data_IF_211496857667
#
_entry.id   IF_211496857667
#
_cell.length_a   1.000
_cell.length_b   1.000
_cell.length_c   1.000
_cell.angle_alpha   90.00
_cell.angle_beta   90.00
_cell.angle_gamma   90.00
#
_symmetry.space_group_name_H-M   'P 1'
#
loop_
_entity.id
_entity.type
_entity.pdbx_description
1 polymer ?
#
# COMPACT_ATOMS: atom_id res chain seq x y z
N UNK A 1 35.32 13.37 10.52
CA UNK A 1 36.07 13.58 9.12
C UNK A 1 35.64 14.73 8.81
N UNK A 2 36.54 15.43 8.33
CA UNK A 2 35.66 16.80 7.12
C UNK A 2 35.41 16.67 5.89
N UNK A 3 34.47 16.85 6.19
CA UNK A 3 33.51 16.66 4.93
C UNK A 3 34.75 17.27 3.19
N UNK A 4 34.79 16.58 2.49
CA UNK A 4 35.67 17.34 1.12
C UNK A 4 34.21 17.85 0.25
N UNK A 5 34.74 19.10 0.18
CA UNK A 5 33.59 20.05 -0.89
C UNK A 5 34.17 20.40 -2.11
N UNK A 6 33.80 20.69 -3.13
CA UNK A 6 34.12 21.09 -4.25
C UNK A 6 33.36 21.88 -5.32
N UNK A 7 33.81 22.66 -5.80
CA UNK A 7 32.95 23.11 -7.00
C UNK A 7 33.68 23.15 -8.37
N UNK A 8 33.03 22.84 -9.37
CA UNK A 8 33.57 23.01 -10.98
C UNK A 8 32.47 23.44 -11.42
N UNK A 9 32.80 24.52 -12.45
CA UNK A 9 32.24 25.37 -13.24
C UNK A 9 32.37 24.31 -14.75
N UNK A 10 31.54 24.05 -15.85
CA UNK A 10 31.92 23.61 -17.17
C UNK A 10 31.16 23.95 -17.81
N UNK A 11 31.25 23.51 -19.08
CA UNK A 11 30.55 24.00 -20.79
C UNK A 11 30.09 22.43 -20.93
N UNK A 12 28.51 22.85 -21.76
CA UNK A 12 28.55 21.64 -22.30
C UNK A 12 28.37 22.26 -24.21
N UNK A 13 29.02 21.62 -24.68
CA UNK A 13 30.15 22.37 -25.89
C UNK A 13 28.56 21.59 -27.25
N UNK A 14 28.50 20.53 -26.84
CA UNK A 14 27.41 19.92 -27.97
C UNK A 14 25.99 21.01 -27.71
N UNK A 15 25.60 21.85 -26.73
CA UNK A 15 24.62 22.48 -26.57
C UNK A 15 24.99 23.97 -26.64
N UNK A 16 24.70 24.24 -28.11
CA UNK A 16 24.96 25.89 -28.00
C UNK A 16 23.75 26.35 -28.40
N UNK A 17 23.37 27.67 -28.05
CA UNK A 17 22.37 28.06 -28.51
C UNK A 17 22.49 28.73 -30.01
N UNK A 18 21.28 29.37 -30.53
CA UNK A 18 21.60 29.79 -31.65
C UNK A 18 21.92 31.18 -32.10
N UNK A 19 22.50 31.61 -30.55
CA UNK A 19 23.17 33.34 -30.16
C UNK A 19 24.60 32.55 -30.74
N UNK A 20 25.24 31.50 -30.36
CA UNK A 20 26.61 31.15 -30.87
C UNK A 20 27.02 30.78 -28.84
N UNK A 21 25.75 30.81 -27.90
CA UNK A 21 26.64 30.67 -26.09
C UNK A 21 26.03 30.12 -26.35
N UNK A 22 27.14 29.33 -24.94
CA UNK A 22 26.42 27.75 -24.20
C UNK A 22 26.32 28.17 -22.79
N UNK A 23 25.49 27.33 -21.83
CA UNK A 23 25.03 27.66 -20.56
C UNK A 23 26.46 27.38 -19.73
N UNK A 24 26.81 28.09 -19.04
CA UNK A 24 27.76 27.75 -17.70
C UNK A 24 26.67 26.72 -17.07
N UNK A 25 27.54 25.80 -16.48
CA UNK A 25 26.34 24.24 -15.45
C UNK A 25 27.74 24.57 -14.54
N UNK A 26 27.44 24.23 -12.82
CA UNK A 26 28.12 24.17 -12.11
C UNK A 26 27.93 22.47 -11.04
N UNK A 27 29.16 21.73 -11.11
CA UNK A 27 29.08 20.43 -10.50
C UNK A 27 29.58 20.75 -9.09
N UNK A 28 28.72 20.40 -7.88
CA UNK A 28 29.08 20.81 -6.54
C UNK A 28 28.94 19.22 -6.33
N UNK A 29 30.44 18.50 -5.01
CA UNK A 29 30.59 17.43 -4.78
C UNK A 29 30.50 17.14 -3.43
N UNK A 30 30.37 17.02 -2.75
CA UNK A 30 29.97 16.66 -1.28
C UNK A 30 30.55 15.37 -0.83
N UNK A 31 31.24 15.05 -0.39
CA UNK A 31 31.50 13.68 0.60
C UNK A 31 31.14 12.10 -1.15
N UNK A 32 31.97 13.07 -2.28
CA UNK A 32 31.91 12.18 -3.39
C UNK A 32 30.72 11.98 -4.24
N UNK A 33 29.62 12.48 -3.49
CA UNK A 33 28.22 13.24 -4.15
C UNK A 33 27.99 14.17 -5.17
N UNK A 34 27.44 14.03 -5.91
CA UNK A 34 27.63 15.03 -6.85
C UNK A 34 26.60 15.65 -7.19
N UNK A 35 25.99 16.75 -7.18
CA UNK A 35 24.61 17.67 -8.35
C UNK A 35 24.83 18.89 -9.15
N UNK A 36 24.43 18.89 -9.95
CA UNK A 36 24.29 19.83 -11.17
C UNK A 36 23.59 20.70 -10.95
N UNK A 37 23.75 22.38 -11.25
CA UNK A 37 22.99 23.73 -11.18
C UNK A 37 23.53 23.75 -12.20
N UNK A 38 22.15 24.98 -13.15
CA UNK A 38 22.52 26.07 -13.88
C UNK A 38 23.10 27.13 -13.18
N UNK A 39 24.38 27.95 -13.84
CA UNK A 39 24.49 29.06 -13.30
C UNK A 39 23.93 30.50 -13.72
N UNK A 40 23.06 30.56 -14.56
CA UNK A 40 22.39 31.71 -15.20
C UNK A 40 23.36 32.08 -16.16
N UNK A 41 24.43 31.67 -16.59
CA UNK A 41 26.15 32.48 -17.15
C UNK A 41 25.78 31.70 -18.31
N UNK A 42 26.00 32.62 -19.65
CA UNK A 42 26.21 31.81 -20.90
C UNK A 42 27.41 32.73 -21.48
N UNK A 43 28.00 31.70 -22.13
CA UNK A 43 29.28 32.47 -22.48
C UNK A 43 29.91 31.40 -24.02
N UNK A 44 30.39 31.96 -24.95
CA UNK A 44 30.93 31.48 -26.28
C UNK A 44 31.92 30.08 -25.88
N UNK A 45 31.93 29.20 -26.99
CA UNK A 45 32.53 28.01 -26.39
C UNK A 45 33.94 28.40 -26.42
N UNK A 46 34.45 29.33 -27.11
CA UNK A 46 35.68 29.50 -27.47
C UNK A 46 36.52 30.26 -26.04
N UNK A 47 35.29 31.43 -25.21
CA UNK A 47 35.85 32.21 -24.33
C UNK A 47 35.83 30.85 -22.92
N UNK A 48 35.19 30.28 -23.12
CA UNK A 48 35.59 29.10 -21.92
C UNK A 48 37.26 28.13 -21.94
N UNK A 49 37.72 28.28 -20.82
CA UNK A 49 39.17 27.68 -20.44
C UNK A 49 38.76 26.63 -19.61
N UNK A 50 39.09 25.11 -20.33
CA UNK A 50 38.79 24.16 -19.24
C UNK A 50 39.36 24.04 -18.52
N UNK A 51 41.02 24.24 -18.89
CA UNK A 51 41.76 24.14 -17.43
C UNK A 51 41.66 24.66 -16.66
N UNK A 52 41.36 25.87 -16.39
CA UNK A 52 41.10 26.96 -15.25
C UNK A 52 39.98 27.31 -14.68
N UNK A 53 38.59 26.38 -15.75
CA UNK A 53 37.06 27.00 -15.34
C UNK A 53 36.84 28.51 -15.39
N UNK A 54 37.61 28.91 -16.08
CA UNK A 54 37.23 30.57 -16.31
C UNK A 54 36.82 31.10 -17.48
N UNK A 55 36.15 32.03 -17.72
CA UNK A 55 35.65 32.75 -19.07
C UNK A 55 36.65 33.86 -19.30
N UNK A 56 36.98 34.06 -20.52
CA UNK A 56 38.02 35.26 -21.18
C UNK A 56 37.27 36.18 -20.92
N UNK A 57 35.52 36.87 -21.02
CA UNK A 57 35.42 37.65 -20.87
C UNK A 57 34.92 37.93 -19.41
N UNK A 58 35.58 39.30 -19.00
CA UNK A 58 35.70 39.78 -17.74
C UNK A 58 34.39 39.98 -17.16
N UNK A 59 33.31 40.26 -17.46
CA UNK A 59 32.08 40.64 -16.83
C UNK A 59 31.39 39.29 -16.45
N UNK A 60 31.22 38.29 -17.64
CA UNK A 60 30.66 36.70 -16.93
C UNK A 60 32.20 36.20 -16.33
N UNK A 61 32.87 36.45 -16.42
CA UNK A 61 33.87 35.60 -15.24
C UNK A 61 33.84 36.37 -13.88
N UNK A 62 33.09 37.80 -13.89
CA UNK A 62 33.39 38.10 -12.58
C UNK A 62 31.95 37.47 -12.01
N UNK A 63 30.32 36.89 -12.88
CA UNK A 63 29.49 36.89 -12.29
C UNK A 63 29.69 35.40 -11.62
N UNK A 64 30.77 34.39 -12.53
CA UNK A 64 30.96 32.92 -12.64
C UNK A 64 31.53 33.14 -10.79
N UNK A 65 32.71 34.37 -10.25
CA UNK A 65 33.30 34.48 -9.40
C UNK A 65 32.94 34.27 -8.28
N UNK A 66 31.62 35.53 -8.64
CA UNK A 66 30.37 35.70 -7.55
C UNK A 66 29.15 34.71 -6.94
N UNK A 67 28.97 33.66 -8.63
CA UNK A 67 28.11 32.54 -8.09
C UNK A 67 29.08 31.76 -7.10
N UNK A 68 30.25 31.18 -7.27
CA UNK A 68 31.18 30.39 -6.63
C UNK A 68 31.16 30.85 -5.10
N UNK A 69 31.22 32.37 -5.16
CA UNK A 69 31.72 32.26 -3.77
C UNK A 69 29.84 32.75 -3.00
N UNK A 70 28.94 32.42 -3.58
CA UNK A 70 27.83 32.20 -3.19
C UNK A 70 27.55 31.05 -2.74
N UNK A 71 27.76 29.93 -3.84
CA UNK A 71 27.92 28.73 -3.29
C UNK A 71 29.08 27.92 -2.18
N UNK A 72 30.26 28.79 -1.89
CA UNK A 72 30.60 28.39 -0.93
C UNK A 72 30.42 29.30 0.68
N UNK A 73 29.47 30.32 0.58
CA UNK A 73 28.93 30.91 1.90
C UNK A 73 27.68 29.84 2.25
N UNK A 74 26.81 29.62 1.13
CA UNK A 74 25.16 28.96 1.31
C UNK A 74 26.29 27.66 1.68
N UNK A 75 27.06 27.27 1.53
CA UNK A 75 27.90 25.67 2.41
C UNK A 75 28.06 25.86 3.29
N UNK A 76 28.44 26.58 3.96
CA UNK A 76 29.18 27.05 5.30
C UNK A 76 27.96 27.43 6.01
N UNK A 77 27.28 28.77 5.76
CA UNK A 77 25.73 28.28 6.01
C UNK A 77 24.71 27.25 6.49
N UNK A 78 25.07 26.67 6.03
CA UNK A 78 24.11 25.05 5.84
C UNK A 78 25.20 24.27 7.34
N UNK A 79 25.93 24.01 6.40
CA UNK A 79 27.01 23.35 7.63
C UNK A 79 26.48 24.17 9.48
N UNK A 80 26.54 25.32 9.45
CA UNK A 80 26.29 26.28 10.90
C UNK A 80 24.86 25.66 11.16
N UNK A 81 23.91 25.58 10.44
CA UNK A 81 22.48 25.64 10.88
C UNK A 81 21.63 23.74 10.51
N UNK A 82 22.56 23.02 9.94
CA UNK A 82 22.15 22.09 10.03
C UNK A 82 23.22 20.22 10.03
N UNK A 83 24.31 21.01 10.39
CA UNK A 83 25.28 19.99 10.83
C UNK A 83 25.57 18.70 9.63
N UNK A 84 24.54 18.92 8.69
CA UNK A 84 24.45 17.77 7.41
C UNK A 84 24.52 18.49 6.49
N UNK A 85 25.66 18.68 5.29
CA UNK A 85 25.25 19.29 4.01
C UNK A 85 25.78 18.23 2.73
N UNK A 86 24.49 18.26 1.86
CA UNK A 86 24.64 17.01 1.03
C UNK A 86 24.40 17.95 -0.40
N UNK A 87 25.68 17.47 -1.51
CA UNK A 87 24.79 18.31 -2.77
C UNK A 87 23.51 18.81 -3.65
N UNK A 88 22.77 17.86 -3.33
CA UNK A 88 21.78 18.15 -3.39
C UNK A 88 21.00 19.12 -2.55
N UNK A 89 20.97 18.93 -0.89
CA UNK A 89 20.69 20.06 0.03
C UNK A 89 21.08 21.43 -0.45
N UNK A 90 22.65 21.77 -0.95
CA UNK A 90 23.37 23.34 -1.06
C UNK A 90 22.50 23.63 -2.76
N UNK A 91 22.24 22.55 -3.40
CA UNK A 91 21.68 23.02 -4.64
C UNK A 91 20.51 23.43 -4.43
N UNK A 92 19.71 23.00 -3.61
CA UNK A 92 18.45 23.33 -3.50
C UNK A 92 17.88 24.51 -2.48
N UNK A 93 18.76 24.65 -1.66
CA UNK A 93 19.00 26.22 -0.94
C UNK A 93 19.95 27.57 -1.53
N UNK A 94 20.49 26.84 -2.71
CA UNK A 94 20.89 28.08 -3.91
C UNK A 94 20.07 28.62 -4.60
N UNK A 95 18.43 27.14 -5.24
CA UNK A 95 17.55 27.62 -6.07
C UNK A 95 16.45 28.12 -5.25
N UNK A 96 16.56 28.78 -4.24
CA UNK A 96 15.23 28.83 -2.98
C UNK A 96 14.42 28.10 -3.15
N UNK A 97 14.45 27.00 -3.22
CA UNK A 97 13.39 25.87 -3.17
C UNK A 97 13.47 26.05 -1.51
N UNK A 98 12.35 25.27 -1.10
CA UNK A 98 11.74 24.98 0.48
C UNK A 98 12.91 24.49 0.95
N UNK A 99 13.57 25.06 2.30
CA UNK A 99 14.38 23.79 3.27
C UNK A 99 14.02 22.94 3.48
N UNK A 100 15.06 21.87 3.41
CA UNK A 100 14.67 20.32 3.40
C UNK A 100 15.22 20.24 5.07
N UNK A 101 14.08 19.89 5.67
CA UNK A 101 14.45 19.78 7.33
C UNK A 101 15.29 18.35 7.45
N UNK A 102 16.16 18.72 8.36
CA UNK A 102 17.21 17.35 8.89
C UNK A 102 16.55 16.70 10.03
N UNK A 103 15.74 17.56 10.83
CA UNK A 103 15.16 17.07 11.80
C UNK A 103 14.02 16.33 11.90
N UNK A 104 13.35 15.53 12.44
CA UNK A 104 12.38 14.31 12.55
C UNK A 104 11.18 14.55 12.60
N UNK A 105 11.12 15.34 13.39
CA UNK A 105 9.31 15.68 13.82
C UNK A 105 9.43 16.78 12.79
N UNK A 106 9.94 17.76 12.04
CA UNK A 106 9.97 18.86 11.34
C UNK A 106 9.62 18.00 9.66
N UNK A 107 10.62 17.26 9.55
CA UNK A 107 10.56 16.12 8.31
C UNK A 107 8.65 15.55 8.87
N UNK A 108 7.96 14.71 9.32
CA UNK A 108 7.19 14.99 9.78
C UNK A 108 5.75 15.90 9.50
N UNK A 109 6.34 16.88 10.11
CA UNK A 109 5.04 17.78 9.17
C UNK A 109 5.02 18.11 7.85
N UNK A 110 6.37 18.06 7.45
CA UNK A 110 6.81 18.50 5.68
C UNK A 110 5.94 17.70 5.16
N UNK A 111 5.71 16.11 5.90
CA UNK A 111 5.51 15.00 4.68
C UNK A 111 3.77 14.93 4.76
N UNK A 112 3.32 15.54 6.34
CA UNK A 112 1.87 15.88 6.28
C UNK A 112 1.33 17.28 6.10
N UNK A 113 1.82 17.95 5.43
CA UNK A 113 1.46 18.85 4.49
C UNK A 113 1.35 18.48 3.15
N UNK A 114 2.73 17.27 3.06
CA UNK A 114 2.43 16.69 1.35
C UNK A 114 0.85 15.83 1.38
N UNK A 115 0.56 15.61 2.22
CA UNK A 115 -0.38 14.15 2.75
C UNK A 115 -1.95 14.94 2.31
N UNK A 116 -1.61 15.82 3.11
CA UNK A 116 -2.98 17.44 3.44
C UNK A 116 -3.52 17.51 1.74
N UNK A 117 -2.17 18.11 0.74
CA UNK A 117 -2.57 18.31 -0.58
C UNK A 117 -2.98 17.46 -1.47
N UNK A 118 -2.57 16.09 -1.32
CA UNK A 118 -2.84 14.87 -1.70
C UNK A 118 -4.54 14.38 -1.23
N UNK A 119 -4.46 14.55 0.00
CA UNK A 119 -6.06 14.13 0.27
C UNK A 119 -6.86 15.01 -0.23
N UNK A 120 -6.70 16.79 -1.01
CA UNK A 120 -7.53 17.78 -1.48
C UNK A 120 -7.54 16.78 -2.74
N UNK A 121 -6.58 16.37 -3.84
CA UNK A 121 -6.94 15.55 -4.99
C UNK A 121 -7.64 14.26 -5.22
N UNK A 122 -7.28 13.70 -3.92
CA UNK A 122 -8.08 12.00 -3.45
C UNK A 122 -9.77 12.20 -3.43
N UNK A 123 -9.32 13.40 -2.77
CA UNK A 123 -10.56 13.94 -1.81
C UNK A 123 -11.21 12.47 -0.53
N UNK A 124 -10.00 12.19 0.17
CA UNK A 124 -10.08 11.04 1.04
C UNK A 124 -8.79 11.76 2.01
N UNK A 125 -9.57 11.99 3.55
CA UNK A 125 -8.39 12.35 4.29
C UNK A 125 -7.81 11.78 5.51
N UNK A 126 -8.15 10.22 5.00
CA UNK A 126 -7.75 9.36 6.37
C UNK A 126 -6.47 9.13 6.66
N UNK A 127 -5.33 9.21 5.44
CA UNK A 127 -4.01 8.77 5.16
C UNK A 127 -3.50 10.48 5.88
N UNK A 128 -3.64 11.18 5.56
CA UNK A 128 -3.64 12.73 6.67
C UNK A 128 -4.20 12.91 7.95
N UNK A 129 -5.21 12.21 8.23
CA UNK A 129 -5.79 11.75 9.87
C UNK A 129 -4.73 11.04 10.29
N UNK A 130 -4.82 9.66 10.20
CA UNK A 130 -3.62 8.80 10.21
C UNK A 130 -2.46 9.60 10.71
N UNK A 131 -1.58 9.90 10.05
CA UNK A 131 -0.02 10.21 10.21
C UNK A 131 -0.53 11.58 11.11
N UNK A 132 -1.29 12.18 11.56
CA UNK A 132 -1.45 13.50 12.65
C UNK A 132 -1.43 12.17 14.38
N UNK A 133 -2.11 10.96 14.34
CA UNK A 133 -2.07 10.24 15.30
C UNK A 133 -0.09 9.82 15.57
N UNK A 134 0.14 9.49 14.42
CA UNK A 134 1.75 8.58 14.38
C UNK A 134 2.60 9.67 14.33
N UNK A 135 2.21 10.71 13.80
CA UNK A 135 3.32 12.05 14.56
C UNK A 135 3.38 12.56 15.87
N UNK A 136 2.24 12.56 16.20
CA UNK A 136 2.05 12.73 17.99
C UNK A 136 2.49 12.07 19.09
N UNK A 137 2.09 10.66 18.34
CA UNK A 137 2.80 9.33 19.28
C UNK A 137 4.46 9.50 19.12
N UNK A 138 5.25 10.18 18.04
CA UNK A 138 6.22 10.55 18.06
C UNK A 138 6.82 11.47 18.73
N UNK A 139 5.96 12.69 18.51
CA UNK A 139 6.50 13.62 19.19
C UNK A 139 6.21 13.09 21.32
N UNK A 140 5.35 12.82 21.13
CA UNK A 140 5.34 12.33 22.84
C UNK A 140 6.08 11.11 23.30
N UNK A 141 6.76 10.61 22.66
CA UNK A 141 8.03 10.04 22.66
C UNK A 141 9.66 10.54 23.19
N UNK A 142 9.34 11.61 22.11
CA UNK A 142 10.77 12.29 22.17
C UNK A 142 10.49 13.62 23.52
N UNK A 143 9.73 13.36 23.63
CA UNK A 143 9.43 14.49 25.76
C UNK A 143 9.96 13.39 26.42
N UNK A 144 9.16 12.42 26.38
CA UNK A 144 9.29 11.16 27.19
C UNK A 144 11.02 11.60 27.22
N UNK A 145 12.31 11.71 26.38
CA UNK A 145 13.34 11.73 26.66
C UNK A 145 13.83 13.18 26.91
N UNK A 146 12.94 14.04 27.06
CA UNK A 146 13.41 15.53 27.12
C UNK A 146 13.99 16.27 26.10
N UNK A 147 13.46 15.42 25.08
CA UNK A 147 13.99 16.57 23.46
C UNK A 147 12.41 16.77 22.61
N UNK A 148 12.49 18.00 22.55
CA UNK A 148 11.79 18.96 21.54
C UNK A 148 11.80 18.43 20.50
N UNK A 149 12.90 17.95 19.81
CA UNK A 149 13.19 16.93 18.14
C UNK A 149 14.26 16.60 17.97
N UNK A 150 15.04 15.90 16.99
CA UNK A 150 16.10 15.09 17.11
C UNK A 150 16.55 15.17 15.88
N UNK A 151 17.92 15.50 15.07
CA UNK A 151 18.51 14.90 13.85
C UNK A 151 18.39 13.45 13.63
N UNK A 152 18.70 13.08 12.33
CA UNK A 152 18.32 12.20 11.56
C UNK A 152 19.54 11.51 11.74
N UNK A 153 20.69 11.93 12.22
CA UNK A 153 22.19 11.39 12.63
C UNK A 153 21.95 10.64 13.84
N UNK A 154 21.09 11.35 14.40
CA UNK A 154 21.03 10.37 15.87
C UNK A 154 20.03 9.33 16.42
N UNK A 155 19.38 9.10 14.90
CA UNK A 155 18.02 7.81 14.63
C UNK A 155 19.14 6.68 14.40
N UNK A 156 19.27 5.51 15.57
CA UNK A 156 19.91 4.47 15.58
C UNK A 156 18.62 3.19 15.69
N UNK A 157 19.47 2.16 15.15
CA UNK A 157 18.47 0.97 15.73
C UNK A 157 17.37 0.57 16.95
N UNK A 158 18.55 1.08 18.09
CA UNK A 158 18.17 1.20 19.10
C UNK A 158 17.11 2.39 19.74
N UNK A 159 17.56 3.40 19.09
CA UNK A 159 16.58 4.34 18.70
C UNK A 159 14.79 3.76 18.23
N UNK A 160 15.01 3.17 16.94
CA UNK A 160 13.51 2.13 17.16
C UNK A 160 12.99 1.46 17.97
N UNK A 161 13.86 0.47 18.72
CA UNK A 161 13.63 -0.53 19.80
C UNK A 161 12.87 -0.06 20.65
N UNK A 162 13.67 1.08 21.46
CA UNK A 162 13.68 1.83 22.34
C UNK A 162 11.81 2.45 22.06
N UNK A 163 12.05 3.19 20.66
CA UNK A 163 10.06 4.05 20.57
C UNK A 163 9.05 2.47 20.53
N UNK A 164 9.64 1.76 19.90
CA UNK A 164 8.62 0.02 20.10
C UNK A 164 8.53 -0.34 21.40
N UNK A 165 9.94 0.16 22.61
CA UNK A 165 8.96 -0.59 24.17
C UNK A 165 8.28 0.63 24.79
N UNK A 166 8.55 1.69 24.09
CA UNK A 166 7.55 3.01 24.76
C UNK A 166 6.38 2.84 24.46
N UNK A 167 5.97 2.45 23.30
CA UNK A 167 4.32 2.19 23.05
C UNK A 167 3.91 1.24 23.67
N UNK A 168 4.46 0.29 23.52
CA UNK A 168 4.05 -0.93 24.66
C UNK A 168 3.46 -1.22 25.80
N UNK A 169 4.97 -0.12 26.69
CA UNK A 169 4.58 0.09 27.99
C UNK A 169 3.90 1.38 28.41
N UNK A 170 3.83 2.27 27.64
CA UNK A 170 3.28 3.61 28.35
C UNK A 170 2.24 4.01 27.55
N UNK A 171 1.41 3.42 26.51
CA UNK A 171 0.46 3.58 25.41
C UNK A 171 -0.68 1.87 25.41
N UNK A 172 0.03 0.67 25.82
CA UNK A 172 -1.04 -0.07 25.92
C UNK A 172 -1.16 -0.52 24.33
N UNK A 173 -0.35 -0.33 23.21
CA UNK A 173 -0.96 -0.42 21.90
C UNK A 173 -1.00 -1.66 21.68
N UNK A 174 -1.40 -2.32 20.85
CA UNK A 174 -1.63 -3.40 19.71
C UNK A 174 -0.44 -3.94 19.19
N UNK A 175 -0.17 -4.84 18.67
CA UNK A 175 1.09 -5.30 17.63
C UNK A 175 0.65 -4.17 16.82
N UNK A 176 -0.48 -3.87 15.96
CA UNK A 176 -0.63 -3.42 14.86
C UNK A 176 -0.89 -1.87 15.15
N UNK A 177 -0.86 -1.54 15.69
CA UNK A 177 -0.79 -0.17 16.54
C UNK A 177 0.80 0.06 16.32
N UNK A 178 1.68 -0.42 17.16
CA UNK A 178 2.97 -0.36 16.64
C UNK A 178 3.38 0.07 15.10
N UNK A 179 3.14 -1.45 14.69
CA UNK A 179 3.63 -1.58 13.63
C UNK A 179 3.26 -0.52 12.69
N UNK A 180 2.03 0.12 12.82
CA UNK A 180 1.99 1.38 11.91
C UNK A 180 2.74 2.69 12.14
N UNK A 181 2.72 3.28 13.81
CA UNK A 181 3.73 3.81 14.79
C UNK A 181 5.15 3.45 13.51
N UNK A 182 6.20 2.43 13.47
CA UNK A 182 6.92 2.19 13.14
C UNK A 182 7.16 2.59 11.43
N UNK A 183 6.27 2.16 11.23
CA UNK A 183 6.13 2.39 8.89
C UNK A 183 6.31 3.99 9.12
N UNK A 184 5.81 4.77 9.94
CA UNK A 184 5.66 5.68 10.12
C UNK A 184 7.14 6.63 10.48
N UNK A 185 7.49 6.09 11.30
CA UNK A 185 8.90 6.72 11.53
C UNK A 185 9.91 5.89 10.75
N UNK A 186 9.73 4.88 9.83
CA UNK A 186 10.73 3.96 8.75
C UNK A 186 10.18 5.20 7.31
N UNK A 187 9.83 5.49 7.21
CA UNK A 187 8.99 6.56 5.95
C UNK A 187 9.90 7.69 6.41
N UNK A 188 9.74 8.55 7.82
CA UNK A 188 10.60 9.59 7.60
C UNK A 188 11.86 9.29 7.46
N UNK A 189 12.51 8.41 7.90
CA UNK A 189 13.85 7.79 7.49
C UNK A 189 14.24 7.74 6.32
N UNK A 190 13.30 6.62 5.58
CA UNK A 190 13.37 6.71 3.95
C UNK A 190 13.64 8.01 3.60
N UNK A 191 12.85 9.24 3.49
CA UNK A 191 12.55 10.09 3.25
C UNK A 191 13.89 11.09 3.38
N UNK A 192 14.72 11.15 4.94
CA UNK A 192 16.09 11.42 4.82
C UNK A 192 16.88 10.69 4.06
N UNK A 193 17.10 9.56 3.49
CA UNK A 193 18.04 8.94 2.28
C UNK A 193 17.72 9.62 1.32
N UNK A 194 16.55 9.70 0.96
CA UNK A 194 16.05 9.82 -0.33
C UNK A 194 16.41 11.64 -0.34
N UNK A 195 16.64 12.47 0.68
CA UNK A 195 16.98 13.81 0.52
C UNK A 195 18.56 13.67 0.99
N UNK A 196 19.28 12.34 1.21
CA UNK A 196 20.47 12.72 1.01
C UNK A 196 21.34 13.01 2.60
N UNK A 197 20.42 13.36 3.23
CA UNK A 197 20.91 13.44 4.67
C UNK A 197 20.96 12.53 5.62
N UNK A 198 20.65 11.59 5.09
CA UNK A 198 21.14 10.04 5.61
C UNK A 198 21.97 9.35 4.30
N UNK A 199 22.85 8.49 4.89
CA UNK A 199 23.81 7.58 3.40
C UNK A 199 22.72 6.42 3.28
N UNK A 200 22.40 5.38 4.57
CA UNK A 200 21.66 4.33 4.55
C UNK A 200 20.23 4.28 5.83
N UNK A 201 19.38 4.05 5.66
CA UNK A 201 18.48 3.34 6.85
C UNK A 201 18.82 2.95 7.52
N UNK A 202 19.39 3.13 9.39
CA UNK A 202 19.13 2.95 10.11
C UNK A 202 18.78 1.80 11.13
N UNK A 203 17.51 1.81 10.35
CA UNK A 203 16.22 1.32 10.70
C UNK A 203 15.62 0.07 9.81
N UNK A 204 16.90 -0.30 8.86
CA UNK A 204 16.02 -1.19 8.09
C UNK A 204 15.95 -2.76 8.51
N UNK A 205 16.79 -3.05 9.71
CA UNK A 205 16.78 -4.52 10.47
C UNK A 205 15.63 -4.35 11.44
N UNK A 206 15.12 -3.42 11.56
CA UNK A 206 14.54 -3.00 12.84
C UNK A 206 12.93 -3.81 12.56
N UNK A 207 12.64 -4.67 13.78
CA UNK A 207 11.84 -5.97 13.64
C UNK A 207 10.68 -5.58 13.79
N UNK A 208 9.56 -5.91 13.00
CA UNK A 208 8.06 -5.34 13.82
C UNK A 208 7.43 -6.23 14.50
N UNK A 209 6.74 -5.82 15.07
CA UNK A 209 5.21 -7.12 16.34
C UNK A 209 4.99 -8.03 15.25
N UNK A 210 5.15 -8.74 15.86
CA UNK A 210 4.26 -9.98 15.23
C UNK A 210 2.88 -9.45 15.22
N UNK A 211 1.90 -9.57 14.28
CA UNK A 211 0.95 -9.86 14.62
C UNK A 211 0.04 -10.89 14.48
N UNK A 212 -1.09 -10.77 15.53
CA UNK A 212 -2.03 -12.03 15.58
C UNK A 212 -2.70 -12.86 14.90
N UNK A 213 -3.11 -13.65 14.56
CA UNK A 213 -3.97 -14.34 13.51
C UNK A 213 -4.36 -13.50 13.02
N UNK A 214 -5.19 -13.65 11.91
CA UNK A 214 -6.02 -13.03 11.30
C UNK A 214 -7.69 -13.36 11.75
N UNK A 215 -8.34 -12.77 12.59
CA UNK A 215 -9.63 -13.28 13.10
C UNK A 215 -10.02 -13.19 12.17
N UNK A 216 -11.40 -14.65 12.02
CA UNK A 216 -12.62 -14.82 11.21
C UNK A 216 -13.47 -13.28 11.29
N UNK A 217 -13.82 -12.86 10.02
CA UNK A 217 -14.22 -11.70 9.79
C UNK A 217 -16.15 -11.98 8.87
N UNK A 218 -16.22 -12.85 8.83
CA UNK A 218 -17.69 -13.44 8.26
C UNK A 218 -18.64 -13.83 9.72
N UNK A 219 -19.81 -13.65 8.84
CA UNK A 219 -20.70 -14.24 9.48
C UNK A 219 -20.87 -15.36 8.85
N UNK A 220 -21.62 -16.68 9.64
CA UNK A 220 -22.00 -17.66 9.37
C UNK A 220 -22.98 -18.07 8.76
N UNK A 221 -23.56 -19.23 8.35
CA UNK A 221 -24.49 -18.81 7.36
C UNK A 221 -25.98 -19.30 7.95
N UNK A 222 -25.85 -20.13 9.48
CA UNK A 222 -26.89 -19.68 10.53
C UNK A 222 -27.15 -18.11 10.62
N UNK A 223 -26.26 -17.41 11.13
CA UNK A 223 -26.21 -15.72 11.29
C UNK A 223 -26.75 -15.27 10.16
N UNK A 224 -26.58 -15.62 8.73
CA UNK A 224 -27.14 -14.93 7.89
C UNK A 224 -28.96 -15.28 7.68
N UNK A 225 -28.99 -16.35 8.18
CA UNK A 225 -30.17 -16.76 8.04
C UNK A 225 -31.42 -16.33 8.88
N UNK A 226 -30.45 -16.27 10.26
CA UNK A 226 -31.33 -15.27 11.30
C UNK A 226 -31.66 -13.69 11.04
N UNK A 227 -30.60 -13.16 10.03
CA UNK A 227 -30.56 -11.83 10.05
C UNK A 227 -31.55 -11.39 8.94
N UNK A 228 -32.13 -12.61 8.15
CA UNK A 228 -32.80 -12.85 7.18
C UNK A 228 -34.48 -12.64 7.15
N UNK A 229 -34.26 -13.78 8.48
CA UNK A 229 -35.95 -13.55 9.29
C UNK A 229 -36.51 -12.94 10.48
N UNK A 230 -34.93 -11.47 10.68
CA UNK A 230 -35.42 -11.33 12.22
C UNK A 230 -35.27 -9.41 11.42
N UNK A 231 -37.05 -9.41 11.25
CA UNK A 231 -36.61 -8.02 10.78
C UNK A 231 -36.99 -6.85 11.71
N UNK A 232 -36.55 -5.68 11.64
CA UNK A 232 -36.43 -4.60 12.98
C UNK A 232 -37.25 -3.69 12.78
N UNK A 233 -38.17 -3.33 13.71
CA UNK A 233 -38.98 -2.37 14.09
C UNK A 233 -38.44 -1.04 13.99
N UNK A 234 -37.61 -0.42 14.29
CA UNK A 234 -36.96 0.71 13.66
C UNK A 234 -36.40 0.96 12.34
N UNK A 235 -37.48 1.73 12.05
CA UNK A 235 -36.85 2.25 10.32
C UNK A 235 -35.42 2.34 9.98
N UNK A 236 -34.58 2.92 10.82
CA UNK A 236 -33.20 2.99 10.29
C UNK A 236 -32.32 1.94 10.78
N UNK A 237 -32.93 1.24 11.78
CA UNK A 237 -32.63 -0.39 12.02
C UNK A 237 -32.79 -1.21 11.25
N UNK A 238 -34.38 -1.05 9.89
CA UNK A 238 -34.31 -2.25 9.53
C UNK A 238 -33.52 -1.67 7.90
N UNK A 239 -33.21 -0.07 7.83
CA UNK A 239 -32.34 0.01 6.51
C UNK A 239 -31.33 -0.59 6.58
N UNK A 240 -30.63 -0.46 8.23
CA UNK A 240 -29.23 -1.14 8.45
C UNK A 240 -29.35 -2.21 8.17
N UNK A 241 -30.09 -3.23 8.61
CA UNK A 241 -30.26 -4.54 8.04
C UNK A 241 -30.45 -4.79 6.51
N UNK A 242 -31.18 -4.49 5.49
CA UNK A 242 -31.48 -4.40 4.24
C UNK A 242 -29.90 -3.99 3.62
N UNK A 243 -29.11 -2.70 4.50
CA UNK A 243 -27.90 -2.48 3.85
C UNK A 243 -26.99 -3.74 3.75
N UNK A 244 -26.74 -3.99 5.19
CA UNK A 244 -26.20 -5.63 5.48
C UNK A 244 -25.90 -6.58 4.98
N UNK A 245 -27.50 -6.69 4.23
CA UNK A 245 -27.91 -8.12 3.58
C UNK A 245 -27.45 -7.90 2.41
N UNK A 246 -27.74 -6.59 1.75
CA UNK A 246 -27.30 -6.08 0.09
C UNK A 246 -25.84 -6.28 -0.21
N UNK A 247 -25.05 -5.91 1.05
CA UNK A 247 -23.66 -6.14 0.90
C UNK A 247 -22.96 -7.81 1.09
N UNK A 248 -23.55 -8.27 1.94
CA UNK A 248 -23.38 -9.10 1.91
C UNK A 248 -23.86 -10.37 0.76
N UNK A 249 -24.35 -10.10 -0.13
CA UNK A 249 -24.89 -10.35 -1.39
C UNK A 249 -24.44 -10.01 -2.77
N UNK A 250 -23.72 -8.38 -2.71
CA UNK A 250 -23.46 -7.92 -3.99
C UNK A 250 -21.61 -7.57 -3.57
N UNK A 251 -20.99 -8.02 -2.03
CA UNK A 251 -19.47 -7.82 -1.74
C UNK A 251 -19.47 -6.11 -1.85
N UNK A 252 -20.54 -5.08 -2.22
CA UNK A 252 -20.14 -3.70 -2.01
C UNK A 252 -19.75 -2.86 -0.60
N UNK A 253 -19.11 -2.48 -0.71
CA UNK A 253 -18.56 -1.66 0.60
C UNK A 253 -19.42 -0.74 1.14
N UNK A 254 -19.77 -0.25 2.32
CA UNK A 254 -20.57 1.10 2.95
C UNK A 254 -20.53 2.01 2.16
N UNK A 255 -19.42 2.67 1.85
CA UNK A 255 -19.38 3.82 0.99
C UNK A 255 -19.93 3.97 -0.44
N UNK A 256 -19.71 2.64 -0.87
CA UNK A 256 -19.92 2.38 -2.55
C UNK A 256 -21.74 1.96 -2.48
N UNK A 257 -22.05 1.63 -1.63
CA UNK A 257 -23.90 1.61 -1.42
C UNK A 257 -24.22 2.96 -1.24
N UNK A 258 -23.46 3.73 -0.57
CA UNK A 258 -24.07 5.26 -0.63
C UNK A 258 -24.05 5.98 -1.45
N UNK A 259 -23.05 5.76 -2.33
CA UNK A 259 -22.64 5.95 -3.99
C UNK A 259 -23.70 5.52 -4.66
N UNK A 260 -24.31 4.67 -4.57
CA UNK A 260 -25.02 3.50 -5.80
C UNK A 260 -26.56 4.97 -6.63
N UNK A 261 -26.07 4.24 -7.61
CA UNK A 261 -27.33 5.39 -8.59
C UNK A 261 -28.28 4.70 -9.35
N UNK A 262 -29.04 4.93 -9.83
CA UNK A 262 -29.80 4.60 -10.40
C UNK A 262 -29.19 3.44 -11.72
N UNK A 263 -28.38 4.82 -12.43
CA UNK A 263 -27.30 4.37 -13.49
C UNK A 263 -26.72 3.12 -13.71
N UNK A 264 -26.10 2.70 -12.33
CA UNK A 264 -25.16 1.84 -12.41
C UNK A 264 -25.81 0.59 -12.10
N UNK A 265 -27.16 0.53 -12.54
CA UNK A 265 -27.98 -1.02 -12.49
C UNK A 265 -28.06 -1.13 -14.18
N UNK A 266 -27.50 -2.13 -14.13
CA UNK A 266 -27.78 -2.71 -15.70
C UNK A 266 -28.67 -3.65 -16.01
N UNK A 267 -29.17 -4.49 -17.35
CA UNK A 267 -29.96 -5.71 -17.57
C UNK A 267 -28.80 -6.04 -18.81
N UNK A 268 -28.76 -7.12 -18.71
CA UNK A 268 -28.17 -8.26 -19.39
C UNK A 268 -28.76 -8.69 -20.80
N UNK A 269 -28.03 -8.57 -21.84
CA UNK A 269 -28.98 -8.99 -23.21
C UNK A 269 -29.90 -10.74 -22.81
N UNK A 270 -29.22 -11.33 -21.60
CA UNK A 270 -30.09 -12.57 -21.18
C UNK A 270 -31.56 -12.52 -19.74
N UNK A 271 -31.65 -10.83 -19.40
CA UNK A 271 -32.44 -10.40 -18.66
C UNK A 271 -31.97 -10.24 -17.33
N UNK A 272 -30.57 -10.76 -17.17
CA UNK A 272 -30.10 -10.35 -15.78
C UNK A 272 -29.94 -9.11 -15.33
N UNK A 273 -30.24 -8.81 -14.25
CA UNK A 273 -29.71 -8.01 -13.54
C UNK A 273 -28.20 -7.50 -13.03
N UNK A 274 -27.84 -6.39 -12.92
CA UNK A 274 -26.10 -6.48 -12.44
C UNK A 274 -25.89 -5.17 -12.15
N UNK A 275 -25.04 -4.66 -11.30
CA UNK A 275 -24.55 -3.41 -10.87
C UNK A 275 -22.99 -3.57 -11.99
N UNK A 276 -22.66 -2.20 -11.84
CA UNK A 276 -21.78 -1.55 -12.25
C UNK A 276 -20.91 -0.64 -11.94
N UNK A 277 -20.01 -0.48 -11.24
CA UNK A 277 -19.82 0.80 -10.13
C UNK A 277 -18.20 0.96 -10.16
N UNK A 278 -17.61 2.10 -10.02
CA UNK A 278 -15.96 2.14 -9.98
C UNK A 278 -15.86 2.71 -8.56
N UNK A 279 -15.35 1.99 -7.90
CA UNK A 279 -15.17 1.61 -6.17
C UNK A 279 -14.92 2.86 -5.65
N UNK A 280 -15.21 3.92 -4.82
CA UNK A 280 -14.72 4.96 -4.48
C UNK A 280 -13.19 4.71 -3.92
N UNK A 281 -12.83 3.73 -2.82
CA UNK A 281 -11.53 3.85 -2.53
C UNK A 281 -10.60 3.54 -3.23
N UNK A 282 -10.77 2.58 -5.07
CA UNK A 282 -9.60 2.58 -5.54
C UNK A 282 -9.87 2.22 -6.81
N UNK A 283 -10.88 3.54 -7.22
CA UNK A 283 -11.56 3.62 -8.71
C UNK A 283 -11.48 1.66 -9.55
N UNK A 284 -11.47 1.11 -9.19
CA UNK A 284 -11.47 0.13 -10.05
C UNK A 284 -12.68 -0.95 -9.92
N UNK A 285 -13.19 -0.56 -11.36
CA UNK A 285 -14.63 -1.50 -11.78
C UNK A 285 -15.05 -2.34 -10.88
N UNK A 286 -16.12 -2.53 -10.31
CA UNK A 286 -16.93 -3.44 -9.70
C UNK A 286 -17.75 -4.11 -10.96
N UNK A 287 -18.10 -5.12 -10.99
CA UNK A 287 -19.62 -5.73 -12.13
C UNK A 287 -19.98 -7.31 -11.27
N UNK A 288 -20.99 -6.73 -10.94
CA UNK A 288 -21.82 -7.61 -9.86
C UNK A 288 -22.98 -8.26 -10.46
N UNK A 289 -23.35 -9.11 -10.92
CA UNK A 289 -24.47 -10.00 -11.26
C UNK A 289 -25.01 -9.71 -10.06
N UNK A 290 -26.48 -9.25 -10.21
CA UNK A 290 -27.71 -9.46 -8.66
C UNK A 290 -28.45 -10.62 -8.27
N UNK A 291 -28.06 -10.99 -7.19
CA UNK A 291 -28.72 -12.37 -6.47
C UNK A 291 -29.83 -12.16 -6.26
N UNK A 292 -31.32 -13.17 -6.62
CA UNK A 292 -32.14 -12.70 -6.74
C UNK A 292 -32.52 -11.90 -4.85
N UNK A 293 -32.09 -11.84 -3.58
CA UNK A 293 -32.66 -11.33 -2.65
C UNK A 293 -32.12 -10.15 -2.62
N UNK A 294 -30.64 -9.46 -3.05
CA UNK A 294 -30.04 -8.35 -3.69
C UNK A 294 -31.08 -7.49 -4.66
N UNK A 295 -31.70 -8.36 -5.25
CA UNK A 295 -32.91 -8.13 -6.06
C UNK A 295 -34.44 -7.40 -5.69
N UNK A 296 -34.41 -7.83 -5.23
CA UNK A 296 -36.03 -7.83 -3.62
C UNK A 296 -35.64 -6.60 -2.86
N UNK A 297 -34.30 -6.41 -2.54
CA UNK A 297 -34.19 -5.32 -1.52
C UNK A 297 -33.82 -4.13 -2.75
N UNK A 298 -33.33 -4.23 -3.56
CA UNK A 298 -32.96 -3.08 -4.10
C UNK A 298 -34.45 -2.62 -4.81
N UNK A 299 -35.51 -3.23 -5.01
CA UNK A 299 -36.71 -3.03 -5.58
C UNK A 299 -37.80 -2.29 -4.73
N UNK A 300 -37.08 -2.18 -3.36
CA UNK A 300 -37.53 -1.30 -1.98
C UNK A 300 -37.21 -0.18 -2.26
N UNK A 301 -36.47 0.03 -3.22
CA UNK A 301 -35.68 2.03 -2.71
C UNK A 301 -35.60 2.51 -4.60
N UNK A 302 -35.23 3.40 -4.16
CA UNK A 302 -35.18 4.24 -5.83
C UNK A 302 -34.45 3.43 -6.76
N UNK A 303 -34.81 3.24 -7.75
CA UNK A 303 -34.03 2.45 -9.43
C UNK A 303 -34.32 3.13 -10.19
N UNK A 304 -35.15 4.54 -10.09
CA UNK A 304 -35.49 5.32 -11.33
C UNK A 304 -35.06 6.44 -11.62
N UNK A 305 -35.00 7.61 -10.18
CA UNK A 305 -34.76 8.43 -10.38
C UNK A 305 -32.77 9.00 -9.73
N UNK A 306 -32.12 9.11 -10.90
CA UNK A 306 -30.79 8.98 -11.39
C UNK A 306 -30.37 10.41 -10.50
N UNK A 307 -30.82 11.57 -9.97
CA UNK A 307 -30.46 12.70 -8.90
C UNK A 307 -30.27 12.20 -7.44
N UNK A 308 -30.90 11.43 -7.13
CA UNK A 308 -30.67 10.46 -5.82
C UNK A 308 -30.25 8.95 -5.83
N UNK A 309 -29.16 8.42 -4.87
CA UNK A 309 -28.83 7.56 -4.13
C UNK A 309 -29.83 6.44 -4.35
N UNK A 310 -29.46 5.32 -4.47
CA UNK A 310 -30.78 4.26 -4.18
C UNK A 310 -30.84 4.02 -3.11
N UNK A 311 -30.05 3.98 -2.07
CA UNK A 311 -30.32 4.09 -0.93
C UNK A 311 -30.37 5.15 0.25
N UNK A 312 -31.41 5.80 1.24
CA UNK A 312 -31.27 7.21 1.65
C UNK A 312 -30.28 6.63 3.02
N UNK A 313 -29.29 5.81 2.66
CA UNK A 313 -28.20 5.56 3.75
C UNK A 313 -27.72 7.16 5.01
N UNK A 314 -27.55 6.76 5.86
CA UNK A 314 -27.10 8.26 6.81
C UNK A 314 -25.97 8.01 6.23
N UNK A 315 -24.63 8.71 7.70
CA UNK A 315 -23.42 8.25 7.54
C UNK A 315 -22.88 7.43 8.34
N UNK A 316 -21.89 6.99 7.75
CA UNK A 316 -20.70 5.97 8.76
C UNK A 316 -21.08 5.70 10.30
N UNK A 317 -21.15 6.55 10.75
CA UNK A 317 -20.83 6.89 11.98
C UNK A 317 -21.97 6.40 12.71
N UNK A 318 -23.01 6.95 12.36
CA UNK A 318 -24.75 6.65 12.53
C UNK A 318 -25.31 5.39 12.72
N UNK A 319 -24.79 4.78 11.26
CA UNK A 319 -24.99 3.20 10.63
C UNK A 319 -24.34 2.58 11.41
N UNK A 320 -23.15 2.42 12.41
CA UNK A 320 -22.35 1.81 13.60
C UNK A 320 -23.33 1.73 14.04
N UNK A 321 -23.72 2.32 14.97
CA UNK A 321 -24.81 1.84 15.85
C UNK A 321 -25.66 0.66 15.21
N UNK A 322 -26.62 1.12 14.48
CA UNK A 322 -27.59 0.40 13.81
C UNK A 322 -27.40 -0.99 13.44
N UNK A 323 -25.94 -1.31 12.92
CA UNK A 323 -25.18 -2.07 12.16
C UNK A 323 -24.80 -3.11 13.65
N UNK A 324 -24.60 -2.17 14.95
CA UNK A 324 -24.47 -3.22 16.33
C UNK A 324 -25.44 -3.26 17.06
N UNK A 325 -26.73 -2.87 17.12
CA UNK A 325 -27.98 -3.47 17.18
C UNK A 325 -28.56 -4.80 16.39
N UNK A 326 -28.82 -4.86 15.50
CA UNK A 326 -29.02 -5.94 14.68
C UNK A 326 -27.74 -6.73 15.07
N UNK A 327 -26.63 -6.70 15.82
CA UNK A 327 -26.17 -7.49 16.16
C UNK A 327 -26.78 -8.41 17.66
N UNK A 328 -27.25 -7.36 18.32
CA UNK A 328 -27.24 -7.84 19.35
C UNK A 328 -28.74 -8.96 18.95
N UNK A 329 -29.37 -8.24 18.22
CA UNK A 329 -31.15 -8.50 17.91
C UNK A 329 -30.85 -9.54 17.51
N UNK A 330 -29.51 -10.83 16.78
CA UNK A 330 -29.62 -11.93 16.49
C UNK A 330 -28.93 -12.68 17.75
N UNK A 331 -28.78 -12.44 18.85
CA UNK A 331 -28.32 -12.91 20.05
C UNK A 331 -26.49 -13.06 19.71
N UNK A 332 -25.77 -12.12 18.61
CA UNK A 332 -24.15 -12.18 18.84
C UNK A 332 -23.21 -12.07 20.39
N UNK A 333 -22.80 -12.60 20.46
CA UNK A 333 -21.67 -12.47 21.57
C UNK A 333 -20.27 -10.89 21.24
N UNK A 334 -20.31 -11.60 19.86
CA UNK A 334 -19.21 -10.13 19.68
C UNK A 334 -20.05 -9.81 18.55
N UNK A 335 -19.29 -8.15 18.42
CA UNK A 335 -19.46 -6.61 17.92
C UNK A 335 -19.71 -7.26 16.41
N UNK A 336 -21.21 -6.96 15.56
CA UNK A 336 -21.72 -7.48 14.47
C UNK A 336 -20.58 -5.76 13.72
N UNK A 337 -20.69 -5.76 12.53
CA UNK A 337 -19.60 -4.53 11.85
C UNK A 337 -19.64 -4.76 10.61
N UNK A 338 -20.37 -3.44 9.56
CA UNK A 338 -20.58 -3.30 8.54
C UNK A 338 -20.19 -4.17 7.29
N UNK A 339 -18.60 -3.97 7.94
CA UNK A 339 -17.32 -4.59 6.80
C UNK A 339 -17.65 -6.13 7.28
N UNK A 340 -18.47 -6.65 7.87
CA UNK A 340 -18.29 -8.42 7.78
C UNK A 340 -19.33 -8.89 6.66
N UNK A 341 -20.13 -7.83 5.99
CA UNK A 341 -21.35 -8.66 5.28
C UNK A 341 -20.01 -8.44 3.79
N UNK A 342 -19.57 -7.86 3.92
CA UNK A 342 -18.21 -7.78 2.43
C UNK A 342 -17.05 -8.82 2.34
N UNK A 343 -16.82 -9.34 3.66
CA UNK A 343 -16.04 -10.53 4.23
C UNK A 343 -17.35 -11.76 3.95
N UNK A 344 -18.54 -11.79 4.27
CA UNK A 344 -19.37 -12.83 4.35
C UNK A 344 -19.23 -13.53 2.72
N UNK A 345 -19.76 -12.02 1.87
CA UNK A 345 -19.51 -12.17 0.38
C UNK A 345 -18.37 -12.88 -0.17
N UNK A 346 -16.85 -12.64 -0.05
CA UNK A 346 -16.04 -13.38 -0.57
C UNK A 346 -15.93 -14.49 -0.01
N UNK A 347 -16.24 -14.92 1.33
CA UNK A 347 -15.86 -16.26 1.87
C UNK A 347 -17.09 -17.40 1.43
N UNK A 348 -17.94 -16.68 1.63
CA UNK A 348 -19.42 -17.97 0.87
C UNK A 348 -19.41 -18.03 -0.81
N UNK A 349 -18.45 -16.65 -1.76
CA UNK A 349 -18.32 -17.15 -3.07
C UNK A 349 -17.12 -18.43 -3.23
N UNK A 350 -16.40 -18.14 -2.05
CA UNK A 350 -15.41 -19.28 -1.93
C UNK A 350 -15.60 -20.61 -1.65
N UNK A 351 -16.59 -20.34 -1.44
CA UNK A 351 -16.88 -22.09 -0.18
C UNK A 351 -17.93 -22.43 -1.40
N UNK A 352 -18.48 -21.29 -2.31
CA UNK A 352 -19.40 -22.08 -3.78
C UNK A 352 -18.91 -22.58 -5.25
N UNK A 353 -17.57 -22.34 -4.40
CA UNK A 353 -16.04 -22.77 -5.92
C UNK A 353 -16.05 -21.49 -6.81
N UNK A 354 -16.82 -20.66 -6.40
CA UNK A 354 -16.57 -19.12 -7.25
C UNK A 354 -14.79 -19.01 -7.34
N UNK A 355 -14.37 -18.82 -8.72
CA UNK A 355 -13.08 -18.92 -8.67
C UNK A 355 -12.43 -17.17 -8.12
N UNK A 356 -11.31 -16.92 -7.20
CA UNK A 356 -10.80 -15.87 -6.80
C UNK A 356 -10.83 -14.48 -7.47
N UNK A 357 -10.62 -14.80 -8.90
CA UNK A 357 -10.37 -13.46 -10.13
C UNK A 357 -11.64 -12.98 -10.21
N UNK A 358 -12.98 -13.74 -10.27
CA UNK A 358 -13.92 -13.91 -10.67
C UNK A 358 -15.00 -12.65 -8.99
N UNK A 359 -14.49 -13.28 -7.86
CA UNK A 359 -14.30 -12.56 -7.06
C UNK A 359 -13.79 -11.33 -6.18
N UNK A 360 -12.43 -11.46 -6.62
CA UNK A 360 -11.80 -9.79 -7.13
C UNK A 360 -12.92 -8.72 -7.86
N UNK A 361 -13.03 -9.40 -9.25
CA UNK A 361 -13.37 -8.54 -9.88
C UNK A 361 -14.91 -7.81 -9.44
N UNK A 362 -15.57 -9.20 -8.83
CA UNK A 362 -17.26 -8.27 -8.45
C UNK A 362 -16.79 -7.00 -7.29
N UNK A 363 -15.76 -7.88 -6.46
CA UNK A 363 -15.59 -6.99 -5.14
C UNK A 363 -14.55 -5.77 -6.07
N UNK A 364 -14.34 -5.66 -7.15
CA UNK A 364 -13.11 -4.35 -7.45
C UNK A 364 -11.96 -4.41 -7.14
N UNK A 365 -11.36 -5.46 -6.79
CA UNK A 365 -10.24 -5.54 -5.78
C UNK A 365 -9.11 -5.08 -7.19
N UNK A 366 -7.91 -4.41 -6.44
CA UNK A 366 -6.72 -4.11 -7.76
C UNK A 366 -6.15 -5.14 -7.63
N UNK A 367 -6.00 -5.92 -6.69
CA UNK A 367 -5.05 -7.46 -7.40
C UNK A 367 -5.79 -8.68 -6.12
N UNK A 368 -5.50 -9.42 -6.41
CA UNK A 368 -6.06 -11.25 -6.40
C UNK A 368 -5.36 -11.16 -4.65
N UNK A 369 -4.23 -11.01 -3.92
CA UNK A 369 -3.83 -10.88 -2.80
C UNK A 369 -5.16 -10.00 -1.48
N UNK A 370 -5.21 -9.60 -2.11
CA UNK A 370 -6.80 -9.09 -1.24
C UNK A 370 -8.31 -9.68 -0.97
N UNK A 371 -8.16 -10.46 -2.10
CA UNK A 371 -9.84 -11.51 -2.14
C UNK A 371 -8.97 -12.53 -1.59
N UNK A 372 -7.81 -13.18 -1.57
CA UNK A 372 -6.84 -14.92 -0.94
C UNK A 372 -7.28 -14.09 0.64
N UNK A 373 -7.50 -12.92 1.10
CA UNK A 373 -7.71 -13.37 2.84
C UNK A 373 -9.51 -14.06 3.21
N UNK A 374 -10.04 -14.05 2.12
CA UNK A 374 -11.31 -14.56 2.44
C UNK A 374 -10.95 -16.80 2.35
N UNK A 375 -10.21 -16.60 1.31
CA UNK A 375 -9.78 -18.05 0.77
C UNK A 375 -9.12 -18.76 2.09
N UNK A 376 -9.64 -19.67 2.99
CA UNK A 376 -9.47 -20.56 3.95
C UNK A 376 -9.41 -21.89 3.03
N UNK A 377 -8.58 -22.73 2.68
CA UNK A 377 -8.64 -23.76 1.77
C UNK A 377 -8.76 -24.71 3.09
N UNK A 378 -9.80 -25.09 3.22
CA UNK A 378 -9.88 -26.14 4.19
C UNK A 378 -9.77 -27.90 3.49
N UNK A 379 -9.42 -28.75 4.05
CA UNK A 379 -9.67 -30.21 3.43
C UNK A 379 -10.87 -30.77 3.13
N UNK A 380 -11.83 -30.45 3.47
CA UNK A 380 -12.95 -30.06 2.90
C UNK A 380 -13.41 -29.42 1.46
N UNK A 381 -13.02 -28.47 1.88
CA UNK A 381 -13.30 -27.80 0.23
C UNK A 381 -12.79 -28.85 -0.85
N UNK A 382 -11.38 -29.20 -0.63
CA UNK A 382 -10.44 -29.69 -1.56
C UNK A 382 -10.63 -31.10 -2.01
N UNK A 383 -11.87 -32.06 -1.44
CA UNK A 383 -12.43 -32.80 -1.21
C UNK A 383 -13.93 -32.69 -1.99
N UNK A 384 -14.41 -31.73 -1.76
CA UNK A 384 -15.48 -31.13 -2.49
C UNK A 384 -15.49 -30.69 -3.69
N UNK A 385 -14.06 -29.79 -3.85
CA UNK A 385 -13.84 -29.63 -5.38
C UNK A 385 -12.82 -30.89 -6.16
N UNK A 386 -12.86 -31.84 -5.94
CA UNK A 386 -12.23 -33.00 -6.60
C UNK A 386 -13.93 -34.08 -6.85
N UNK A 387 -14.51 -33.75 -6.09
CA UNK A 387 -15.90 -34.77 -6.13
C UNK A 387 -16.35 -33.83 -6.92
N UNK A 388 -16.75 -32.63 -7.13
CA UNK A 388 -17.28 -31.30 -8.22
C UNK A 388 -16.46 -32.15 -9.99
N UNK A 389 -15.15 -31.70 -9.62
CA UNK A 389 -14.50 -32.25 -10.74
C UNK A 389 -14.89 -34.03 -11.25
N UNK A 390 -15.18 -34.92 -10.19
CA UNK A 390 -15.26 -36.46 -10.64
C UNK A 390 -16.55 -36.60 -11.17
N UNK A 391 -17.80 -36.17 -10.71
CA UNK A 391 -19.06 -35.34 -11.29
C UNK A 391 -19.31 -35.01 -12.73
N UNK A 392 -18.56 -33.80 -12.76
CA UNK A 392 -18.09 -33.36 -14.22
C UNK A 392 -18.33 -34.13 -15.58
N UNK A 393 -16.48 -34.91 -14.63
CA UNK A 393 -15.97 -36.20 -15.98
C UNK A 393 -17.56 -37.22 -16.06
N UNK A 394 -18.03 -37.20 -14.90
CA UNK A 394 -19.07 -38.78 -14.96
C UNK A 394 -20.27 -38.05 -16.24
N UNK A 395 -20.22 -36.96 -15.80
CA UNK A 395 -21.90 -36.31 -16.77
C UNK A 395 -20.99 -36.65 -18.36
N UNK A 396 -19.60 -36.16 -18.57
CA UNK A 396 -19.22 -36.25 -20.38
C UNK A 396 -18.99 -37.79 -20.92
N UNK A 397 -19.30 -38.79 -19.64
CA UNK A 397 -19.08 -40.17 -20.57
C UNK A 397 -17.92 -40.92 -20.56
N UNK A 398 -16.39 -40.00 -20.36
CA UNK A 398 -15.53 -40.31 -20.44
C UNK A 398 -15.05 -41.28 -19.16
N UNK A 399 -15.71 -42.31 -18.67
CA UNK A 399 -15.48 -43.30 -17.68
C UNK A 399 -14.38 -44.17 -17.90
N UNK A 400 -13.61 -44.39 -18.63
CA UNK A 400 -12.87 -45.31 -18.93
C UNK A 400 -11.07 -44.89 -19.06
N UNK A 401 -10.49 -44.09 -17.92
CA UNK A 401 -9.23 -43.67 -18.27
C UNK A 401 -8.13 -44.58 -18.22
N UNK A 402 -8.33 -45.47 -17.31
CA UNK A 402 -7.34 -46.46 -17.01
C UNK A 402 -7.99 -48.06 -17.02
N UNK A 403 -7.46 -48.36 -18.17
CA UNK A 403 -7.67 -50.20 -18.40
C UNK A 403 -6.72 -50.29 -17.53
N UNK A 404 -7.03 -51.06 -16.49
CA UNK A 404 -5.28 -51.29 -15.43
C UNK A 404 -4.87 -52.62 -16.42
N UNK A 405 -3.58 -52.62 -17.28
CA UNK A 405 -3.11 -53.48 -17.85
C UNK A 405 -2.62 -54.07 -16.94
N UNK A 406 -3.18 -55.68 -16.96
CA UNK A 406 -2.64 -56.71 -15.67
C UNK A 406 -1.08 -56.95 -16.22
N UNK A 407 -0.16 -56.33 -15.57
CA UNK A 407 1.00 -56.81 -15.43
C UNK A 407 1.56 -58.44 -15.60
N UNK A 408 2.45 -58.59 -16.73
CA UNK A 408 2.45 -59.76 -16.75
C UNK A 408 3.33 -60.56 -15.56
N UNK A 409 2.43 -61.42 -15.47
CA UNK A 409 2.93 -62.53 -14.65
C UNK A 409 4.01 -62.86 -14.42
N UNK A 410 5.18 -62.49 -13.84
CA UNK A 410 6.65 -63.10 -13.41
C UNK A 410 6.22 -64.15 -13.92
N UNK A 411 7.18 -64.96 -14.99
CA UNK A 411 7.63 -66.37 -15.60
C UNK A 411 8.78 -66.33 -14.14
N UNK A 412 8.52 -67.49 -13.52
CA UNK A 412 9.63 -68.16 -12.43
C UNK A 412 10.69 -68.26 -13.56
N UNK A 413 11.85 -67.83 -13.46
CA UNK A 413 13.12 -67.78 -13.56
C UNK A 413 14.09 -68.59 -12.31
N UNK A 414 13.74 -70.05 -12.60
CA UNK A 414 14.98 -70.83 -12.12
C UNK A 414 15.92 -69.99 -11.60
N UNK A 415 16.12 -70.36 -10.17
CA UNK A 415 17.63 -70.28 -9.57
C UNK A 415 18.64 -71.50 -9.84
N UNK A 416 19.46 -70.95 -10.61
CA UNK A 416 20.83 -71.94 -10.30
C UNK A 416 21.79 -71.12 -11.29
N UNK A 417 22.67 -69.99 -11.03
CA UNK A 417 24.26 -70.05 -10.63
C UNK A 417 25.00 -68.81 -9.61
N UNK A 418 25.04 -69.52 -8.65
CA UNK A 418 26.17 -68.49 -8.28
C UNK A 418 27.56 -68.63 -9.21
N UNK A 419 28.44 -67.77 -9.22
CA UNK A 419 29.47 -67.26 -8.72
C UNK A 419 29.96 -65.66 -8.13
N UNK A 420 30.69 -65.58 -7.22
CA UNK A 420 31.62 -64.36 -6.84
C UNK A 420 31.95 -63.53 -8.17
N UNK A 421 31.88 -62.32 -7.68
CA UNK A 421 33.01 -61.36 -7.71
C UNK A 421 32.71 -59.94 -6.81
N UNK A 422 33.90 -59.56 -6.43
CA UNK A 422 33.86 -58.77 -5.20
C UNK A 422 33.93 -57.29 -5.62
N UNK A 423 34.10 -56.22 -5.26
CA UNK A 423 34.46 -55.10 -4.96
C UNK A 423 34.02 -53.98 -5.52
N UNK A 424 34.43 -52.84 -4.02
CA UNK A 424 34.26 -51.22 -4.46
C UNK A 424 33.24 -50.21 -4.40
N UNK A 425 32.31 -50.20 -3.73
CA UNK A 425 32.76 -48.65 -2.92
C UNK A 425 33.09 -47.54 -3.76
N UNK A 426 31.83 -46.62 -4.12
CA UNK A 426 31.69 -45.20 -3.85
C UNK A 426 30.75 -44.45 -3.73
N UNK A 427 30.85 -43.80 -2.38
CA UNK A 427 30.04 -42.55 -2.35
C UNK A 427 29.71 -41.53 -3.32
N UNK A 428 28.52 -41.12 -3.10
CA UNK A 428 28.43 -39.48 -2.87
C UNK A 428 27.23 -38.55 -3.32
N UNK A 429 26.68 -38.45 -1.64
CA UNK A 429 25.78 -36.86 -2.23
C UNK A 429 25.71 -36.38 -3.46
N UNK A 430 24.34 -35.96 -3.59
CA UNK A 430 23.73 -34.60 -3.39
C UNK A 430 22.04 -34.93 -3.06
#
# INVERSE_FOLDING_TARGET
MRSTFSILPYINRNKVKADGTTAVLCRITIDGKSSTMATGIYCRPEDWNNKTGVIRTVRENNRLQEFRKSVELAYEDSLKKQNVVSAELLKNALARKAVIPTKLLQMGERERERLLARSKEINSTSTYRHSGYYQKYLKDYLTSLGKEDIEFSDITEEFGSSYKAFMKRNKNFSAQQINKCLCWLSKLVYLAVDYEILRANPLEDMEYEKKPAPKHRHISRAELKTILETPMLDPLQELGRRAFLFSTFTGLAYVDIMLLHPHHIGTTADGRRYIRINRKKTNVEAFIPLHPIAEQILDLYNTTDDTKPVFPLPSRDEMWFEIHELGVAIGRKENLSYHQSRHSFGTFLISEGIPIESIAKMMGHSGIRTTQRYAEVTDKKISKDMDNLMAVRMMYGTGKWYKRQELPKETNIDNNNMRHDNGTGYNHNY
#
